data_IF_237025624569
#
_entry.id   IF_237025624569
#
_cell.length_a   1.000
_cell.length_b   1.000
_cell.length_c   1.000
_cell.angle_alpha   90.00
_cell.angle_beta   90.00
_cell.angle_gamma   90.00
#
_symmetry.space_group_name_H-M   'P 1'
#
loop_
_entity.id
_entity.type
_entity.pdbx_description
1 polymer ?
#
# COMPACT_ATOMS: atom_id res chain seq x y z
N UNK A 1 -4.75 -1.86 24.80
CA UNK A 1 -4.94 -2.15 23.32
C UNK A 1 -4.86 -3.32 23.23
N UNK A 2 -4.93 -4.18 23.72
CA UNK A 2 -4.86 -5.47 23.49
C UNK A 2 -3.83 -6.51 22.74
N UNK A 3 -2.49 -5.61 22.05
CA UNK A 3 -1.64 -6.36 21.77
C UNK A 3 -0.82 -6.78 22.90
N UNK A 4 -0.32 -8.49 22.49
CA UNK A 4 0.92 -8.64 23.80
C UNK A 4 1.97 -8.79 23.15
N UNK A 5 2.75 -8.94 24.21
CA UNK A 5 4.71 -8.58 23.90
C UNK A 5 5.00 -9.79 22.67
N UNK A 6 4.17 -10.54 22.35
CA UNK A 6 4.83 -11.47 21.36
C UNK A 6 4.30 -10.83 20.00
N UNK A 7 2.99 -10.45 19.86
CA UNK A 7 2.75 -9.10 19.18
C UNK A 7 3.34 -8.18 18.93
N UNK A 8 4.16 -7.69 19.49
CA UNK A 8 4.85 -6.18 19.69
C UNK A 8 5.90 -6.75 18.94
N UNK A 9 6.75 -7.92 19.31
CA UNK A 9 7.90 -8.47 18.67
C UNK A 9 7.87 -8.81 17.15
N UNK A 10 6.55 -9.48 16.47
CA UNK A 10 6.94 -10.01 15.39
C UNK A 10 6.18 -8.23 15.02
N UNK A 11 5.59 -7.46 14.83
CA UNK A 11 5.47 -6.12 14.82
C UNK A 11 6.71 -5.06 14.13
N UNK A 12 7.74 -5.69 15.66
CA UNK A 12 9.25 -4.97 15.31
C UNK A 12 9.98 -5.90 14.49
N UNK A 13 9.90 -7.34 14.19
CA UNK A 13 10.54 -7.89 12.95
C UNK A 13 9.75 -7.83 11.76
N UNK A 14 9.14 -7.33 11.49
CA UNK A 14 8.12 -6.91 10.00
C UNK A 14 8.62 -5.59 9.57
N UNK A 15 8.57 -4.65 10.47
CA UNK A 15 9.58 -3.31 10.18
C UNK A 15 10.81 -3.33 10.08
N UNK A 16 11.46 -3.92 10.42
CA UNK A 16 12.91 -4.64 10.18
C UNK A 16 13.13 -5.15 9.36
N UNK A 17 12.35 -6.37 9.06
CA UNK A 17 12.31 -6.78 7.68
C UNK A 17 12.23 -5.76 6.09
N UNK A 18 11.05 -5.07 6.49
CA UNK A 18 11.25 -3.89 5.49
C UNK A 18 12.16 -2.70 5.35
N UNK A 19 12.87 -2.75 6.66
CA UNK A 19 14.16 -2.19 6.26
C UNK A 19 15.07 -2.46 6.09
N UNK A 20 15.55 -3.76 6.46
CA UNK A 20 16.49 -4.53 5.28
C UNK A 20 15.99 -4.60 3.65
N UNK A 21 15.21 -4.97 3.59
CA UNK A 21 14.40 -5.32 2.25
C UNK A 21 15.02 -3.98 1.54
N UNK A 22 14.30 -2.75 2.06
CA UNK A 22 15.23 -1.41 1.16
C UNK A 22 16.61 -1.07 0.67
N UNK A 23 17.16 -2.00 2.05
CA UNK A 23 19.12 -1.73 1.70
C UNK A 23 19.51 -2.74 0.66
N UNK A 24 18.61 -3.77 0.25
CA UNK A 24 19.26 -4.58 -1.04
C UNK A 24 19.13 -3.86 -2.11
N UNK A 25 19.99 -3.75 -2.62
CA UNK A 25 20.76 -2.90 -4.01
C UNK A 25 21.14 -3.95 -4.93
N UNK A 26 20.94 -3.67 -6.41
CA UNK A 26 20.73 -4.06 -7.79
C UNK A 26 21.31 -3.48 -8.85
N UNK A 27 22.70 -4.45 -9.22
CA UNK A 27 23.57 -3.93 -10.26
C UNK A 27 23.52 -4.62 -11.99
N UNK A 28 23.64 -4.37 -12.68
CA UNK A 28 23.93 -4.83 -13.88
C UNK A 28 24.74 -6.34 -13.67
N UNK A 29 24.25 -6.79 -14.33
CA UNK A 29 25.09 -8.93 -14.91
C UNK A 29 25.75 -8.75 -16.04
N UNK A 30 27.02 -8.84 -15.88
CA UNK A 30 27.90 -8.62 -16.96
C UNK A 30 27.96 -10.05 -17.91
N UNK A 31 27.65 -11.45 -16.74
CA UNK A 31 27.46 -12.73 -17.09
C UNK A 31 25.97 -12.79 -17.94
N UNK A 32 25.11 -12.40 -17.67
CA UNK A 32 23.74 -12.64 -18.54
C UNK A 32 23.42 -12.14 -19.47
N UNK A 33 23.90 -12.73 -20.97
CA UNK A 33 23.88 -12.23 -22.56
C UNK A 33 22.29 -11.78 -22.75
N UNK A 34 21.17 -11.93 -21.85
CA UNK A 34 19.79 -11.13 -21.85
C UNK A 34 19.99 -9.76 -21.41
N UNK A 35 20.44 -9.42 -20.36
CA UNK A 35 20.51 -8.43 -19.59
C UNK A 35 19.57 -8.17 -18.52
N UNK A 36 20.37 -8.99 -17.78
CA UNK A 36 19.81 -9.12 -16.13
C UNK A 36 20.18 -8.61 -15.00
N UNK A 37 19.71 -8.59 -14.09
CA UNK A 37 20.21 -8.11 -13.29
C UNK A 37 21.05 -8.97 -11.61
N UNK A 38 21.54 -8.81 -10.90
CA UNK A 38 22.32 -8.93 -9.79
C UNK A 38 21.92 -8.11 -8.35
N UNK A 39 21.96 -9.08 -7.15
CA UNK A 39 21.65 -8.40 -5.62
C UNK A 39 23.29 -7.62 -5.79
N UNK A 40 23.60 -6.60 -5.46
CA UNK A 40 25.43 -6.43 -5.05
C UNK A 40 25.59 -7.02 -3.71
N UNK A 41 26.93 -6.85 -3.68
CA UNK A 41 27.45 -7.72 -2.70
C UNK A 41 27.40 -6.66 -1.31
N UNK A 42 27.95 -5.91 -1.47
CA UNK A 42 26.72 -4.69 -0.73
C UNK A 42 25.34 -4.75 0.40
N UNK A 43 24.95 -5.59 -0.70
CA UNK A 43 23.12 -5.46 -0.13
C UNK A 43 23.29 -7.53 0.26
N UNK A 44 24.05 -8.01 0.01
CA UNK A 44 23.98 -9.38 0.74
C UNK A 44 24.03 -9.88 1.93
N UNK A 45 24.33 -8.90 3.05
CA UNK A 45 23.51 -9.28 4.23
C UNK A 45 21.96 -8.57 4.67
N UNK A 46 22.00 -7.52 3.49
CA UNK A 46 20.51 -7.14 3.78
C UNK A 46 19.67 -7.90 3.08
N UNK A 47 19.77 -8.72 2.45
CA UNK A 47 18.65 -9.51 1.77
C UNK A 47 19.45 -11.34 2.81
N UNK A 48 19.70 -11.73 3.40
CA UNK A 48 19.96 -12.57 4.71
C UNK A 48 19.23 -12.39 5.76
N UNK A 49 19.16 -11.40 5.82
CA UNK A 49 19.00 -10.88 7.04
C UNK A 49 17.10 -10.48 6.84
N UNK A 50 16.73 -10.01 6.00
CA UNK A 50 15.23 -10.10 5.41
C UNK A 50 14.91 -11.11 5.27
N UNK A 51 15.39 -12.29 4.80
CA UNK A 51 14.87 -13.74 4.66
C UNK A 51 14.62 -14.05 5.65
N UNK A 52 15.93 -14.32 6.94
CA UNK A 52 15.33 -14.43 7.82
C UNK A 52 14.35 -14.17 8.79
N UNK A 53 14.05 -12.94 8.85
CA UNK A 53 12.94 -11.86 9.77
C UNK A 53 11.53 -12.44 8.72
N UNK A 54 11.45 -12.61 7.60
CA UNK A 54 10.29 -13.04 6.71
C UNK A 54 10.04 -14.55 6.71
N UNK A 55 10.66 -15.58 7.65
CA UNK A 55 10.58 -16.54 7.07
C UNK A 55 10.99 -17.39 5.76
N UNK A 56 11.47 -17.09 4.94
CA UNK A 56 11.99 -17.43 3.90
C UNK A 56 13.26 -17.55 3.40
N UNK A 57 13.62 -18.85 2.01
CA UNK A 57 14.66 -18.95 1.84
C UNK A 57 15.45 -17.69 1.51
N UNK A 58 16.78 -17.80 1.53
CA UNK A 58 17.71 -16.62 1.22
C UNK A 58 17.77 -16.54 -0.49
N UNK A 59 18.34 -17.49 -1.29
CA UNK A 59 18.07 -18.16 -2.31
C UNK A 59 16.29 -17.72 -3.09
N UNK A 60 15.31 -17.86 -2.47
CA UNK A 60 14.32 -17.96 -3.33
C UNK A 60 13.81 -16.70 -3.62
N UNK A 61 14.23 -15.55 -2.01
CA UNK A 61 13.89 -14.46 -2.51
C UNK A 61 14.67 -13.61 -3.09
N UNK A 62 16.07 -14.16 -3.65
CA UNK A 62 16.75 -13.29 -4.19
C UNK A 62 16.53 -13.81 -5.97
N UNK A 63 15.92 -15.02 -5.93
CA UNK A 63 15.17 -15.03 -7.14
C UNK A 63 14.06 -14.55 -7.65
N UNK A 64 13.30 -14.32 -6.66
CA UNK A 64 11.97 -13.53 -6.53
C UNK A 64 12.27 -11.99 -7.09
N UNK A 65 13.33 -11.77 -6.13
CA UNK A 65 13.34 -10.42 -6.58
C UNK A 65 14.42 -10.00 -8.51
N UNK A 66 14.70 -11.00 -8.55
CA UNK A 66 16.11 -10.51 -9.80
C UNK A 66 15.54 -11.49 -11.39
N UNK A 67 13.88 -11.95 -11.04
CA UNK A 67 13.49 -12.77 -11.84
C UNK A 67 11.60 -13.04 -12.04
N UNK A 68 11.38 -12.87 -13.29
CA UNK A 68 9.82 -13.20 -12.54
C UNK A 68 9.22 -14.44 -13.84
N UNK A 69 8.60 -15.42 -13.26
CA UNK A 69 8.17 -16.17 -13.22
C UNK A 69 7.15 -16.24 -14.76
N UNK A 70 7.48 -17.03 -15.99
CA UNK A 70 6.35 -16.84 -16.76
C UNK A 70 6.12 -18.11 -17.53
N UNK A 71 4.39 -18.07 -17.48
CA UNK A 71 3.97 -19.46 -18.24
C UNK A 71 3.85 -19.42 -19.58
N UNK A 72 4.37 -20.01 -20.41
CA UNK A 72 4.24 -19.87 -22.09
C UNK A 72 2.97 -20.49 -22.27
N UNK A 73 1.87 -20.07 -22.60
CA UNK A 73 0.77 -20.58 -23.36
C UNK A 73 0.77 -20.73 -24.65
N UNK A 74 2.08 -20.41 -25.18
CA UNK A 74 1.99 -20.62 -26.87
C UNK A 74 2.28 -21.56 -27.33
N UNK A 75 1.87 -22.90 -26.69
CA UNK A 75 2.73 -23.88 -27.18
C UNK A 75 1.98 -25.57 -26.94
N UNK A 76 0.76 -25.57 -26.84
CA UNK A 76 0.00 -27.18 -26.75
C UNK A 76 0.25 -27.21 -24.62
N UNK A 77 -0.68 -28.52 -24.32
CA UNK A 77 -1.34 -28.74 -23.43
C UNK A 77 -0.02 -28.54 -21.98
N UNK A 78 1.05 -28.89 -22.31
CA UNK A 78 2.42 -28.73 -21.19
C UNK A 78 2.81 -27.63 -21.60
N UNK A 79 2.58 -25.91 -20.89
CA UNK A 79 3.37 -24.69 -20.48
C UNK A 79 4.23 -24.99 -19.83
N UNK A 80 5.64 -24.50 -20.18
CA UNK A 80 6.89 -24.86 -19.59
C UNK A 80 7.21 -23.42 -18.73
N UNK A 81 7.44 -23.73 -17.53
CA UNK A 81 7.59 -22.41 -16.35
C UNK A 81 9.28 -22.07 -17.33
N UNK A 82 9.07 -20.70 -17.43
CA UNK A 82 10.25 -19.99 -17.65
C UNK A 82 10.88 -18.42 -16.57
N UNK A 83 12.14 -18.94 -16.44
CA UNK A 83 12.41 -17.34 -15.19
C UNK A 83 12.82 -16.54 -16.65
N UNK A 84 12.18 -15.48 -16.49
CA UNK A 84 12.95 -14.51 -17.40
C UNK A 84 13.51 -13.44 -16.28
N UNK A 85 14.71 -12.76 -16.16
CA UNK A 85 15.71 -11.97 -15.85
C UNK A 85 14.82 -10.86 -16.10
N UNK A 86 15.03 -9.94 -15.00
CA UNK A 86 14.50 -8.51 -14.61
C UNK A 86 15.62 -7.56 -14.97
N UNK A 87 15.21 -6.25 -15.50
CA UNK A 87 16.11 -5.16 -15.55
C UNK A 87 16.64 -4.85 -14.07
N UNK A 88 17.63 -3.75 -13.75
CA UNK A 88 17.61 -3.38 -12.55
C UNK A 88 16.47 -2.50 -12.29
N UNK A 89 16.23 -1.71 -12.88
CA UNK A 89 15.08 -0.79 -12.46
C UNK A 89 13.59 -1.27 -12.20
N UNK A 90 13.28 -2.79 -12.85
CA UNK A 90 12.35 -3.05 -12.78
C UNK A 90 12.34 -4.47 -11.42
N UNK A 91 13.58 -4.52 -11.01
CA UNK A 91 13.57 -5.41 -9.15
C UNK A 91 13.99 -4.41 -8.55
N UNK A 92 14.43 -3.00 -8.58
CA UNK A 92 14.01 -1.99 -7.71
C UNK A 92 12.63 -1.84 -7.61
N UNK A 93 11.86 -2.03 -8.69
CA UNK A 93 10.65 -1.48 -8.05
C UNK A 93 9.93 -2.39 -7.73
N UNK A 94 10.10 -4.12 -8.06
CA UNK A 94 9.80 -5.38 -7.17
C UNK A 94 9.90 -5.49 -6.11
N UNK A 95 10.82 -4.90 -5.51
CA UNK A 95 11.41 -4.96 -4.15
C UNK A 95 10.54 -4.06 -3.72
N UNK A 96 10.55 -2.52 -4.16
CA UNK A 96 9.77 -1.51 -3.30
C UNK A 96 7.88 -1.84 -3.36
N UNK A 97 7.47 -2.54 -4.33
CA UNK A 97 6.70 -3.00 -3.88
C UNK A 97 6.07 -4.11 -3.38
N UNK A 98 7.34 -5.18 -2.86
CA UNK A 98 7.12 -5.84 -2.06
C UNK A 98 6.95 -5.29 -0.70
N UNK A 99 7.88 -4.92 -0.32
CA UNK A 99 8.24 -3.39 0.86
C UNK A 99 7.33 -2.92 1.42
N UNK A 100 5.86 -2.08 0.52
CA UNK A 100 4.91 -1.56 0.46
C UNK A 100 3.69 -2.25 0.70
N UNK A 101 3.46 -3.79 0.30
CA UNK A 101 2.77 -4.89 0.30
C UNK A 101 3.08 -5.24 1.53
N UNK A 102 4.30 -5.45 2.07
CA UNK A 102 4.17 -5.94 3.68
C UNK A 102 3.86 -5.00 4.35
N UNK A 103 4.49 -3.76 4.34
CA UNK A 103 3.43 -2.86 5.49
C UNK A 103 2.27 -2.75 5.44
N UNK A 104 1.55 -2.63 3.96
CA UNK A 104 0.17 -2.38 4.08
C UNK A 104 -0.38 -3.55 5.22
N UNK A 105 0.06 -4.74 4.75
CA UNK A 105 -0.54 -6.30 5.68
C UNK A 105 -0.50 -6.27 6.68
N UNK A 106 0.69 -5.52 7.13
CA UNK A 106 1.16 -5.01 8.82
C UNK A 106 0.42 -3.94 9.38
N UNK A 107 0.14 -2.91 8.54
CA UNK A 107 -1.13 -1.93 8.90
C UNK A 107 -2.71 -2.65 8.81
N UNK A 108 -2.88 -3.53 8.38
CA UNK A 108 -4.52 -4.00 8.27
C UNK A 108 -4.34 -4.79 9.43
N UNK A 109 -3.16 -5.87 10.14
CA UNK A 109 -3.18 -6.71 10.91
C UNK A 109 -3.11 -5.99 11.91
N UNK A 110 -2.42 -4.77 12.26
CA UNK A 110 -2.16 -3.65 13.72
C UNK A 110 -4.10 -3.42 13.72
N UNK A 111 -4.66 -2.74 12.78
CA UNK A 111 -6.05 -2.43 13.14
C UNK A 111 -7.27 -3.42 12.87
N UNK A 112 -6.87 -4.81 12.18
CA UNK A 112 -7.77 -6.04 13.04
C UNK A 112 -7.58 -6.61 14.18
N UNK A 113 -6.22 -6.39 14.71
CA UNK A 113 -6.43 -6.03 16.19
C UNK A 113 -7.12 -5.70 17.32
N UNK A 114 -6.57 -4.47 16.85
CA UNK A 114 -7.10 -3.53 17.38
C UNK A 114 -9.07 -3.59 17.55
N UNK A 115 -9.48 -3.42 16.47
CA UNK A 115 -11.04 -3.84 16.13
C UNK A 115 -11.42 -5.08 17.47
N UNK A 116 -10.66 -5.84 17.24
CA UNK A 116 -10.47 -7.77 18.20
C UNK A 116 -10.88 -7.47 19.72
N UNK A 117 -10.19 -6.20 19.86
CA UNK A 117 -10.40 -5.92 21.34
C UNK A 117 -11.71 -4.50 21.52
N UNK A 118 -12.29 -4.50 20.69
CA UNK A 118 -13.68 -3.68 20.41
C UNK A 118 -14.92 -4.61 19.75
N UNK A 119 -14.85 -5.64 20.91
CA UNK A 119 -15.54 -6.83 20.26
C UNK A 119 -17.27 -6.15 20.12
N UNK A 120 -17.78 -6.20 19.08
CA UNK A 120 -19.10 -5.77 18.68
C UNK A 120 -20.29 -6.79 17.94
N UNK A 121 -21.37 -6.69 18.56
CA UNK A 121 -22.47 -7.47 17.90
C UNK A 121 -22.90 -6.91 16.72
N UNK A 122 -23.63 -7.66 15.92
CA UNK A 122 -24.18 -6.76 14.88
C UNK A 122 -25.18 -5.52 15.24
N UNK A 123 -25.13 -4.42 14.46
CA UNK A 123 -25.45 -3.21 14.55
C UNK A 123 -26.24 -2.87 13.32
N UNK A 124 -27.72 -2.23 13.21
CA UNK A 124 -28.24 -2.08 12.19
C UNK A 124 -28.23 -0.25 11.77
N UNK A 125 -27.20 0.18 12.56
CA UNK A 125 -27.11 1.60 12.32
C UNK A 125 -25.52 1.95 13.30
N UNK A 126 -25.11 2.98 12.82
CA UNK A 126 -23.49 3.39 13.29
C UNK A 126 -23.56 4.92 13.37
N UNK A 127 -23.47 5.35 14.29
CA UNK A 127 -22.46 6.92 14.00
C UNK A 127 -21.22 6.54 14.13
N UNK A 128 -20.30 7.27 12.96
CA UNK A 128 -19.03 7.12 12.21
C UNK A 128 -18.53 8.96 12.60
N UNK A 129 -16.96 9.05 13.15
CA UNK A 129 -16.05 9.73 13.13
C UNK A 129 -14.78 10.17 12.06
N UNK A 130 -15.09 10.88 11.12
CA UNK A 130 -14.08 10.39 9.61
C UNK A 130 -14.02 11.64 10.47
N UNK A 131 -11.95 11.45 10.30
CA UNK A 131 -10.61 12.04 10.64
C UNK A 131 -9.90 11.91 9.63
N UNK A 132 -9.26 12.65 9.02
CA UNK A 132 -8.45 12.78 7.71
C UNK A 132 -7.21 14.00 8.15
N UNK A 133 -6.47 14.67 6.86
CA UNK A 133 -5.68 15.00 6.49
C UNK A 133 -6.62 16.24 5.99
N UNK A 134 -6.00 17.76 5.86
CA UNK A 134 -7.17 18.57 5.51
C UNK A 134 -6.25 18.97 4.10
N UNK A 135 -6.74 19.91 3.20
CA UNK A 135 -6.02 20.18 1.82
C UNK A 135 -4.54 21.13 2.19
N UNK A 136 -3.36 20.50 1.54
CA UNK A 136 -1.98 20.90 1.56
C UNK A 136 -1.31 21.64 0.59
N UNK A 137 -0.68 22.43 1.25
CA UNK A 137 0.16 23.81 0.13
C UNK A 137 1.58 23.45 0.51
N UNK A 138 2.54 23.31 -0.11
CA UNK A 138 4.08 23.53 -0.03
C UNK A 138 4.54 24.40 -0.77
N UNK A 139 5.55 25.04 -1.27
CA UNK A 139 5.98 25.70 -2.21
C UNK A 139 6.74 25.02 -3.21
N UNK A 140 6.96 23.33 -3.18
CA UNK A 140 7.06 22.46 -4.01
C UNK A 140 5.96 21.26 -3.63
N UNK A 141 4.85 20.97 -4.36
CA UNK A 141 4.15 19.68 -4.11
C UNK A 141 4.37 18.45 -4.46
N UNK A 142 4.37 17.29 -3.62
CA UNK A 142 4.69 16.38 -4.41
C UNK A 142 3.41 15.45 -4.88
N UNK A 143 3.79 13.72 -5.22
CA UNK A 143 2.71 13.49 -5.58
C UNK A 143 1.77 12.84 -4.74
N UNK A 144 2.52 12.65 -2.85
CA UNK A 144 1.70 12.76 -2.04
C UNK A 144 0.70 14.30 -1.55
N UNK A 145 1.22 14.88 -2.08
CA UNK A 145 0.12 16.32 -1.98
C UNK A 145 -1.30 16.41 -2.85
N UNK A 146 -0.63 15.93 -4.12
CA UNK A 146 -1.44 15.89 -5.49
C UNK A 146 -3.11 14.73 -5.15
N UNK A 147 -2.17 14.00 -4.38
CA UNK A 147 -3.61 12.30 -3.61
C UNK A 147 -4.34 12.90 -2.79
N UNK A 148 -3.55 14.30 -1.66
CA UNK A 148 -4.45 14.27 -0.59
C UNK A 148 -5.22 15.40 -0.92
N UNK A 149 -4.70 16.82 -1.64
CA UNK A 149 -5.64 17.94 -1.87
C UNK A 149 -6.86 17.14 -2.95
N UNK A 150 -6.70 16.19 -3.97
CA UNK A 150 -7.68 15.42 -4.85
C UNK A 150 -9.00 14.77 -3.98
N UNK A 151 -8.57 13.66 -3.05
CA UNK A 151 -9.01 12.94 -2.13
C UNK A 151 -10.49 14.23 -1.23
N UNK A 152 -9.77 15.11 -0.53
CA UNK A 152 -10.23 16.71 -0.12
C UNK A 152 -10.78 17.14 -1.18
N UNK A 153 -10.74 17.38 -2.41
CA UNK A 153 -11.75 17.77 -3.69
C UNK A 153 -13.16 16.61 -3.72
N UNK A 154 -12.71 15.54 -3.38
CA UNK A 154 -14.06 14.87 -3.65
C UNK A 154 -14.71 14.39 -2.57
N UNK A 155 -14.37 14.87 -1.48
CA UNK A 155 -15.15 14.87 0.11
C UNK A 155 -15.83 16.52 -0.40
N UNK A 156 -15.13 17.77 -0.71
CA UNK A 156 -16.05 18.85 -1.11
C UNK A 156 -16.73 18.30 -1.97
N UNK A 157 -16.69 17.82 -3.06
CA UNK A 157 -18.15 17.52 -4.11
C UNK A 157 -19.18 16.61 -3.36
N UNK A 158 -18.66 15.79 -2.28
CA UNK A 158 -19.71 14.80 -1.40
C UNK A 158 -20.82 16.01 -0.65
N UNK A 159 -19.46 16.93 0.24
CA UNK A 159 -20.16 17.58 0.66
C UNK A 159 -21.33 19.05 0.46
N UNK A 160 -21.40 19.49 -1.14
CA UNK A 160 -21.63 19.83 -1.54
C UNK A 160 -23.05 19.27 -2.47
N UNK A 161 -23.01 18.34 -2.78
CA UNK A 161 -24.02 17.14 -3.63
C UNK A 161 -24.84 16.88 -1.89
N UNK A 162 -24.46 16.54 -0.78
CA UNK A 162 -25.34 15.79 -0.19
C UNK A 162 -25.68 16.93 1.06
N UNK A 163 -25.15 17.67 1.88
CA UNK A 163 -24.90 18.22 2.76
C UNK A 163 -26.01 19.41 2.26
N UNK A 164 -25.48 20.14 1.49
CA UNK A 164 -26.15 21.18 0.78
C UNK A 164 -27.58 21.07 0.41
N UNK A 165 -27.69 20.18 -0.15
CA UNK A 165 -29.27 19.38 -0.84
C UNK A 165 -30.38 19.44 0.14
N UNK A 166 -28.91 18.26 1.17
CA UNK A 166 -30.51 18.20 2.44
C UNK A 166 -30.79 19.87 3.30
N UNK A 167 -30.09 20.20 3.55
CA UNK A 167 -30.23 21.83 4.28
C UNK A 167 -31.52 22.08 3.74
N UNK A 168 -31.23 22.52 2.16
CA UNK A 168 -32.33 22.77 1.28
C UNK A 168 -33.81 22.07 1.07
N UNK A 169 -33.71 21.09 1.50
CA UNK A 169 -34.77 20.13 1.70
C UNK A 169 -35.39 20.32 2.90
N UNK A 170 -34.77 20.59 4.09
CA UNK A 170 -34.98 21.03 5.64
C UNK A 170 -35.89 22.46 5.45
N UNK A 171 -34.98 23.24 4.42
CA UNK A 171 -35.80 24.87 4.68
C UNK A 171 -37.03 24.07 3.98
N UNK A 172 -37.09 24.06 2.94
CA UNK A 172 -38.31 23.92 1.77
C UNK A 172 -39.86 23.22 2.83
N UNK A 173 -39.28 22.35 3.82
CA UNK A 173 -39.88 21.92 4.55
C UNK A 173 -40.34 22.44 6.27
N UNK A 174 -39.76 23.07 6.76
CA UNK A 174 -40.24 23.96 7.27
C UNK A 174 -40.86 25.40 6.93
N UNK A 175 -40.83 25.22 5.83
CA UNK A 175 -41.69 26.64 5.45
C UNK A 175 -40.46 27.94 4.98
N UNK A 176 -39.07 28.03 5.43
CA UNK A 176 -38.09 29.43 5.10
C UNK A 176 -38.18 29.70 3.81
N UNK A 177 -38.34 30.84 3.39
CA UNK A 177 -38.60 31.22 2.12
C UNK A 177 -36.80 32.01 1.99
N UNK A 178 -36.43 30.50 1.95
CA UNK A 178 -34.82 30.94 1.10
C UNK A 178 -34.72 30.54 -0.43
N UNK A 179 -33.96 31.80 -0.68
CA UNK A 179 -33.31 31.36 -2.06
C UNK A 179 -32.83 29.94 -2.82
N UNK A 180 -33.24 29.42 -3.46
CA UNK A 180 -32.38 28.01 -4.05
C UNK A 180 -30.99 28.42 -4.69
N UNK A 181 -30.08 27.69 -4.02
CA UNK A 181 -28.98 28.00 -4.35
C UNK A 181 -28.28 26.72 -5.22
N UNK A 182 -27.87 27.34 -6.62
CA UNK A 182 -27.39 26.75 -7.38
C UNK A 182 -25.90 26.73 -6.81
N UNK A 183 -24.89 25.86 -6.64
CA UNK A 183 -23.53 25.58 -6.71
C UNK A 183 -22.57 25.36 -8.50
N UNK A 184 -21.88 25.50 -8.73
CA UNK A 184 -20.97 25.16 -9.67
C UNK A 184 -20.04 24.41 -9.61
N UNK A 185 -19.99 23.20 -10.20
CA UNK A 185 -19.20 22.53 -10.48
C UNK A 185 -17.33 22.39 -10.44
#
# INVERSE_FOLDING_TARGET
MGISDDDKLQIYTMVAAVLHLGNIEFEDDPEDTRGGCRVKQSGGNSLSISSSLLGIDASELKQALTSRVMQSSRGGAKGTVIMVPLKVYEAVNARDALAKAIYSKLFDYIVNRINQSIPFQASSYYIGVLDIAGFEFFTVNSFEQFCINYCNEKLQQFFNEAILKFEQDIYKREGLNVPEISYAD
#
